data_IF_324130427992
#
_entry.id   IF_324130427992
#
_cell.length_a   1.000
_cell.length_b   1.000
_cell.length_c   1.000
_cell.angle_alpha   90.00
_cell.angle_beta   90.00
_cell.angle_gamma   90.00
#
_symmetry.space_group_name_H-M   'P 1'
#
loop_
_entity.id
_entity.type
_entity.pdbx_description
1 polymer ?
#
# COMPACT_ATOMS: atom_id res chain seq x y z
N UNK A 1 -2.56 5.61 -15.26
CA UNK A 1 -1.30 6.34 -15.00
C UNK A 1 -1.40 7.46 -14.18
N UNK A 2 -0.34 7.38 -12.89
CA UNK A 2 -0.42 8.52 -12.17
C UNK A 2 1.12 9.19 -12.19
N UNK A 3 1.11 10.54 -11.72
CA UNK A 3 2.63 11.13 -11.53
C UNK A 3 2.06 12.18 -10.11
N UNK A 4 3.21 12.32 -9.38
CA UNK A 4 3.81 13.16 -9.12
C UNK A 4 5.20 14.21 -9.04
N UNK A 5 5.07 15.21 -8.87
CA UNK A 5 6.36 16.11 -8.94
C UNK A 5 6.78 16.58 -7.88
N UNK A 6 8.50 16.12 -7.45
CA UNK A 6 9.36 16.49 -6.59
C UNK A 6 10.03 17.64 -6.61
N UNK A 7 10.10 18.57 -5.71
CA UNK A 7 10.41 20.06 -5.65
C UNK A 7 9.74 21.15 -6.42
N UNK A 8 8.34 20.72 -5.87
CA UNK A 8 7.50 22.18 -6.51
C UNK A 8 7.67 22.19 -7.66
N UNK A 9 6.75 23.68 -8.51
CA UNK A 9 6.13 23.64 -9.84
C UNK A 9 7.70 23.51 -10.80
N UNK A 10 8.86 23.46 -10.61
CA UNK A 10 9.95 23.11 -11.46
C UNK A 10 10.65 22.12 -11.43
N UNK A 11 10.01 21.18 -10.35
CA UNK A 11 10.39 19.76 -10.03
C UNK A 11 10.88 18.86 -10.61
N UNK A 12 11.21 17.57 -10.53
CA UNK A 12 11.26 16.38 -11.66
C UNK A 12 10.09 15.53 -11.26
N UNK A 13 9.56 15.46 -12.82
CA UNK A 13 8.39 14.61 -12.51
C UNK A 13 8.75 13.17 -12.71
N UNK A 14 7.58 12.85 -11.71
CA UNK A 14 7.94 11.39 -11.97
C UNK A 14 6.43 10.26 -12.18
N UNK A 15 6.75 9.16 -13.11
CA UNK A 15 5.75 8.68 -13.56
C UNK A 15 5.45 7.27 -12.64
N UNK A 16 4.11 7.28 -12.07
CA UNK A 16 3.85 5.75 -11.14
C UNK A 16 2.69 5.17 -12.20
N UNK A 17 2.76 3.55 -11.94
CA UNK A 17 2.28 2.52 -12.75
C UNK A 17 1.73 1.63 -11.44
N UNK A 18 0.60 1.31 -11.92
CA UNK A 18 -0.10 -0.10 -10.59
C UNK A 18 0.66 -0.82 -10.78
N UNK A 19 1.69 -1.80 -10.02
CA UNK A 19 2.01 -3.37 -9.82
C UNK A 19 1.10 -3.75 -10.35
N UNK A 20 1.10 -4.63 -10.73
CA UNK A 20 0.48 -6.12 -11.16
C UNK A 20 0.54 -7.64 -10.40
N UNK A 21 1.45 -6.79 -9.31
CA UNK A 21 1.42 -8.69 -8.20
C UNK A 21 1.52 -7.87 -6.74
N UNK A 22 1.62 -6.49 -7.00
CA UNK A 22 1.34 -5.88 -5.40
C UNK A 22 0.78 -5.76 -4.52
N UNK A 23 0.52 -5.86 -3.37
CA UNK A 23 -1.02 -5.58 -2.39
C UNK A 23 -0.28 -4.95 -1.21
N UNK A 24 -1.16 -3.40 -1.04
CA UNK A 24 -0.91 -2.99 0.47
C UNK A 24 -2.12 -3.33 1.39
N UNK A 25 -1.24 -3.53 3.00
CA UNK A 25 -2.98 -4.00 3.37
C UNK A 25 -2.07 -3.00 4.93
N UNK A 26 -3.63 -2.13 5.33
CA UNK A 26 -2.91 -1.10 5.82
C UNK A 26 -4.54 -2.41 7.50
N UNK A 27 -4.08 -2.23 8.59
CA UNK A 27 -4.96 -3.07 9.65
C UNK A 27 -5.47 -2.05 10.42
N UNK A 28 -6.55 -2.47 11.10
CA UNK A 28 -7.16 -0.99 12.28
C UNK A 28 -6.60 -1.50 13.12
N UNK A 29 -6.11 -0.06 13.95
CA UNK A 29 -5.74 0.30 15.16
C UNK A 29 -3.73 -0.72 15.62
N UNK A 30 -2.83 -0.71 14.56
CA UNK A 30 -1.85 -1.40 14.20
C UNK A 30 -1.75 -2.46 14.87
N UNK A 31 -2.77 -3.49 14.54
CA UNK A 31 -2.90 -4.84 15.24
C UNK A 31 -1.81 -5.48 14.37
N UNK A 32 -1.08 -6.12 14.79
CA UNK A 32 -0.01 -7.49 14.47
C UNK A 32 -1.73 -8.31 12.96
N UNK A 33 -0.93 -8.23 11.55
CA UNK A 33 -1.55 -8.62 10.24
C UNK A 33 -2.02 -10.36 10.36
N UNK A 34 -1.36 -11.43 11.37
CA UNK A 34 -1.78 -12.57 11.25
C UNK A 34 -3.09 -12.72 12.61
N UNK A 35 -3.25 -11.38 13.45
CA UNK A 35 -3.95 -11.57 14.10
C UNK A 35 -5.42 -10.32 13.49
N UNK A 36 -5.40 -10.05 12.75
CA UNK A 36 -6.26 -9.11 12.50
C UNK A 36 -6.85 -9.76 11.35
N UNK A 37 -5.86 -10.79 10.47
CA UNK A 37 -6.36 -11.27 9.63
C UNK A 37 -7.43 -12.90 10.22
N UNK A 38 -8.61 -12.83 10.44
CA UNK A 38 -8.86 -14.10 11.22
C UNK A 38 -9.91 -14.89 10.48
N UNK A 39 -10.30 -14.78 8.84
CA UNK A 39 -11.14 -15.78 8.24
C UNK A 39 -9.95 -16.74 7.65
N UNK A 40 -10.62 -18.27 7.47
CA UNK A 40 -9.79 -19.37 6.92
C UNK A 40 -9.30 -19.02 5.46
N UNK A 41 -10.16 -17.95 5.00
CA UNK A 41 -10.06 -17.84 3.61
C UNK A 41 -8.86 -16.77 3.62
N UNK A 42 -9.21 -15.96 4.30
CA UNK A 42 -8.06 -14.68 4.95
C UNK A 42 -6.72 -15.16 4.67
N UNK A 43 -6.38 -16.07 6.14
CA UNK A 43 -5.10 -16.91 6.36
C UNK A 43 -5.02 -17.31 4.69
N UNK A 44 -5.53 -17.90 4.30
CA UNK A 44 -4.74 -18.70 2.88
C UNK A 44 -4.65 -17.71 2.06
N UNK A 45 -4.81 -16.50 1.81
CA UNK A 45 -4.60 -15.77 1.26
C UNK A 45 -3.59 -14.81 1.84
N UNK A 46 -3.03 -14.85 3.07
CA UNK A 46 -2.20 -14.69 3.28
C UNK A 46 -0.76 -15.20 2.90
N UNK A 47 -0.82 -16.86 3.18
CA UNK A 47 0.01 -17.51 2.83
C UNK A 47 0.60 -17.15 1.44
N UNK A 48 -0.58 -17.17 0.43
CA UNK A 48 -0.11 -16.81 -0.86
C UNK A 48 0.73 -15.41 -0.92
N UNK A 49 1.17 -14.70 -0.02
CA UNK A 49 2.11 -13.75 -0.09
C UNK A 49 2.91 -13.52 0.56
N UNK A 50 4.04 -12.82 0.08
CA UNK A 50 5.56 -12.95 0.24
C UNK A 50 5.55 -11.23 0.57
N UNK A 51 5.93 -10.72 2.19
CA UNK A 51 6.33 -9.51 2.21
C UNK A 51 7.29 -9.05 1.45
N UNK A 52 7.13 -7.69 1.33
CA UNK A 52 7.97 -7.15 0.69
C UNK A 52 8.48 -5.57 1.03
N UNK A 53 8.04 -4.80 1.65
CA UNK A 53 8.50 -3.81 2.59
C UNK A 53 7.18 -3.70 3.87
N UNK A 54 7.84 -3.15 4.69
CA UNK A 54 7.02 -2.33 6.05
C UNK A 54 7.11 -1.30 6.38
N UNK A 55 5.78 -0.45 6.69
CA UNK A 55 5.73 0.70 7.41
C UNK A 55 5.21 0.97 8.17
N UNK A 56 5.71 0.91 9.77
CA UNK A 56 5.29 0.70 10.90
C UNK A 56 4.45 1.95 11.08
N UNK A 57 5.20 3.33 10.60
CA UNK A 57 4.46 4.45 10.85
C UNK A 57 3.24 4.43 10.08
N UNK A 58 2.94 4.08 9.32
CA UNK A 58 1.58 4.24 8.85
C UNK A 58 0.85 2.94 8.78
N UNK A 59 1.16 2.03 9.79
CA UNK A 59 0.37 0.81 9.80
C UNK A 59 0.58 -0.38 8.68
N UNK A 60 1.23 -0.07 7.62
CA UNK A 60 1.25 -0.52 5.82
C UNK A 60 2.06 -1.89 6.19
N UNK A 61 1.65 -3.27 5.63
CA UNK A 61 3.02 -3.89 5.18
C UNK A 61 2.51 -4.17 3.39
N UNK A 62 3.52 -4.14 2.60
CA UNK A 62 3.17 -4.92 0.98
C UNK A 62 3.77 -5.97 0.76
N UNK A 63 3.04 -6.78 0.14
CA UNK A 63 3.05 -7.95 -0.23
C UNK A 63 3.14 -8.14 -1.62
N UNK A 64 4.17 -9.04 -2.78
CA UNK A 64 3.88 -9.63 -3.76
C UNK A 64 3.45 -10.95 -3.52
N UNK A 65 2.50 -10.57 -4.41
CA UNK A 65 2.01 -12.62 -4.40
C UNK A 65 2.74 -13.62 -5.11
N UNK A 66 3.29 -14.65 -4.35
CA UNK A 66 3.75 -16.04 -4.74
C UNK A 66 3.52 -16.11 -5.94
N UNK A 67 2.47 -16.08 -6.33
CA UNK A 67 1.77 -17.02 -7.72
C UNK A 67 2.95 -16.58 -9.63
N UNK A 68 3.30 -18.09 -9.24
CA UNK A 68 4.03 -18.13 -10.50
C UNK A 68 2.78 -18.34 -11.84
N UNK A 69 1.77 -17.46 -11.65
CA UNK A 69 0.45 -17.45 -12.17
C UNK A 69 0.93 -16.92 -13.94
N UNK A 70 0.58 -17.26 -15.06
CA UNK A 70 -0.07 -16.91 -16.11
C UNK A 70 -0.21 -15.07 -16.34
N UNK A 71 -0.80 -15.09 -15.50
CA UNK A 71 -1.91 -14.05 -15.02
C UNK A 71 -1.41 -13.18 -13.33
N UNK A 72 -0.62 -12.33 -13.17
CA UNK A 72 -0.15 -11.93 -11.69
C UNK A 72 -1.35 -10.75 -11.63
N UNK A 73 -1.94 -10.42 -12.81
CA UNK A 73 -2.97 -9.17 -12.29
C UNK A 73 -4.35 -9.54 -11.22
N UNK A 74 -5.01 -11.03 -12.26
CA UNK A 74 -5.91 -11.82 -11.97
C UNK A 74 -5.49 -11.97 -10.20
N UNK A 75 -4.58 -13.12 -9.93
CA UNK A 75 -3.97 -13.29 -8.14
C UNK A 75 -4.26 -12.74 -7.74
N UNK A 76 -3.30 -11.19 -8.01
CA UNK A 76 -3.61 -10.12 -6.88
C UNK A 76 -4.24 -9.54 -7.04
N UNK A 77 -5.47 -9.47 -7.39
CA UNK A 77 -6.93 -8.97 -7.45
C UNK A 77 -7.69 -10.08 -6.63
N UNK A 78 -7.13 -11.37 -6.85
CA UNK A 78 -8.44 -12.31 -6.30
C UNK A 78 -7.59 -12.14 -4.45
N UNK A 79 -6.54 -11.72 -4.33
CA UNK A 79 -5.89 -11.87 -2.69
C UNK A 79 -6.81 -10.70 -2.27
N UNK A 80 -6.60 -9.70 -3.10
CA UNK A 80 -7.19 -8.53 -2.72
C UNK A 80 -8.64 -8.27 -1.94
N UNK A 81 -9.34 -9.30 -2.86
CA UNK A 81 -11.20 -8.68 -2.80
C UNK A 81 -11.47 -10.29 -1.89
N UNK A 82 -10.50 -10.84 -1.44
CA UNK A 82 -11.06 -11.76 -0.03
C UNK A 82 -10.40 -10.96 0.86
N UNK A 83 -9.11 -10.55 1.06
CA UNK A 83 -8.06 -9.72 2.42
C UNK A 83 -9.40 -8.44 2.61
N UNK A 84 -9.94 -7.96 1.67
CA UNK A 84 -11.22 -6.88 1.95
C UNK A 84 -12.20 -6.99 2.52
N UNK A 85 -12.42 -8.42 3.05
CA UNK A 85 -13.78 -9.11 3.59
C UNK A 85 -13.21 -9.18 5.40
N UNK A 86 -11.85 -8.83 5.26
CA UNK A 86 -11.41 -9.52 6.79
C UNK A 86 -11.93 -7.73 7.38
N UNK A 87 -12.84 -7.95 8.99
CA UNK A 87 -13.12 -7.17 9.63
C UNK A 87 -12.10 -6.46 9.87
N UNK A 88 -10.84 -6.51 10.38
CA UNK A 88 -10.13 -5.81 11.13
C UNK A 88 -8.65 -5.04 10.05
N UNK A 89 -9.17 -5.40 8.90
CA UNK A 89 -7.95 -4.69 7.75
C UNK A 89 -9.12 -3.32 7.61
N UNK A 90 -8.40 -2.55 7.40
CA UNK A 90 -8.33 -0.92 7.73
C UNK A 90 -8.47 -0.80 5.81
N UNK A 91 -7.59 -0.84 5.12
CA UNK A 91 -7.05 -0.74 4.05
C UNK A 91 -6.28 -2.55 3.23
N UNK A 92 -6.84 -2.38 2.06
CA UNK A 92 -6.38 -3.70 0.97
C UNK A 92 -6.29 -2.83 -0.50
N UNK A 93 -4.88 -2.18 -0.93
CA UNK A 93 -5.05 -1.32 -2.17
C UNK A 93 -3.82 -2.45 -3.29
N UNK A 94 -4.14 -1.81 -4.02
CA UNK A 94 -3.12 -2.16 -5.47
C UNK A 94 -2.01 -0.75 -4.86
N UNK A 95 -0.64 -0.98 -5.30
CA UNK A 95 0.10 -0.37 -5.17
C UNK A 95 0.80 0.60 -6.22
N UNK A 96 1.20 1.62 -6.02
CA UNK A 96 1.99 2.13 -7.42
C UNK A 96 3.36 1.76 -6.78
N UNK A 97 4.27 1.59 -8.57
CA UNK A 97 5.59 2.05 -8.76
C UNK A 97 5.93 2.83 -9.64
N UNK A 98 7.49 3.59 -9.53
CA UNK A 98 8.16 4.40 -10.40
C UNK A 98 8.16 2.94 -11.82
N UNK A 99 8.90 3.98 -12.60
CA UNK A 99 9.17 3.12 -14.29
C UNK A 99 9.66 1.80 -14.17
N UNK A 100 11.12 1.54 -13.15
CA UNK A 100 11.92 0.74 -12.48
C UNK A 100 11.04 -0.16 -12.06
N UNK A 101 10.07 -0.77 -11.65
CA UNK A 101 8.80 -1.51 -11.40
C UNK A 101 9.01 -2.42 -9.71
N UNK A 102 10.18 -1.54 -9.41
CA UNK A 102 11.38 -2.14 -8.16
C UNK A 102 10.43 -0.49 -7.01
N UNK A 103 10.78 0.35 -7.29
CA UNK A 103 10.43 1.64 -6.08
C UNK A 103 9.05 1.48 -6.04
N UNK A 104 8.24 1.62 -4.61
CA UNK A 104 7.11 1.15 -4.23
C UNK A 104 7.21 2.62 -3.40
N UNK A 105 5.80 3.09 -4.19
CA UNK A 105 5.13 4.55 -3.67
C UNK A 105 3.84 4.25 -2.66
N UNK A 106 3.39 4.41 -1.33
CA UNK A 106 2.44 4.14 -0.87
C UNK A 106 2.05 6.10 -0.81
N UNK A 107 0.74 6.22 -0.54
CA UNK A 107 -0.09 7.05 -0.02
C UNK A 107 -1.31 6.84 1.04
N UNK A 108 -0.59 7.35 1.61
CA UNK A 108 -1.10 6.53 3.41
C UNK A 108 -2.27 7.78 4.10
N UNK A 109 -2.10 9.56 3.60
CA UNK A 109 -3.29 10.17 4.34
C UNK A 109 -2.63 11.51 3.73
N UNK A 110 -3.70 12.43 3.36
CA UNK A 110 -3.17 13.92 3.41
C UNK A 110 -2.72 14.31 5.43
N UNK A 111 -1.53 14.95 5.31
CA UNK A 111 -1.30 16.10 6.77
C UNK A 111 -1.28 17.09 6.17
N UNK A 112 -2.58 17.87 6.91
CA UNK A 112 -2.58 19.21 6.54
C UNK A 112 -2.19 20.12 8.03
N UNK A 113 -1.03 20.70 7.72
CA UNK A 113 -0.41 21.45 8.54
C UNK A 113 -0.89 23.18 8.44
N UNK A 114 -1.39 23.66 9.44
CA UNK A 114 -1.67 25.17 9.63
C UNK A 114 -1.08 25.74 10.40
N UNK A 115 0.40 26.64 10.13
CA UNK A 115 0.47 27.43 11.00
C UNK A 115 -0.16 28.90 11.89
N UNK A 116 -0.10 29.01 13.30
CA UNK A 116 -0.90 30.39 13.51
C UNK A 116 -0.73 31.45 12.44
N UNK A 117 -1.62 31.97 12.20
CA UNK A 117 -1.77 33.04 11.55
C UNK A 117 -1.14 34.52 12.12
N UNK A 118 -0.82 34.02 13.53
CA UNK A 118 -0.06 35.70 14.11
C UNK A 118 1.82 35.65 14.63
N UNK A 119 2.03 33.96 14.41
CA UNK A 119 3.59 34.08 14.76
C UNK A 119 4.37 34.63 14.00
N UNK A 120 5.27 35.76 14.51
CA UNK A 120 5.74 36.57 14.01
C UNK A 120 7.52 35.70 14.48
N UNK A 121 8.18 35.79 12.99
CA UNK A 121 9.94 35.41 13.26
C UNK A 121 10.72 35.85 14.12
N UNK A 122 10.80 35.30 15.67
CA UNK A 122 12.24 35.56 15.28
C UNK A 122 13.69 36.12 14.81
#
# INVERSE_FOLDING_TARGET
MYTYTFGGKNGTRHVLHESSDLVAVRTKNSRDLDTAVISEKGKKALLSLKLVAEFPEADISVFRTKAAAKDKIAARNKVKSVLRKEPELRFVGKVLVEEDGKTVVLYTENIFIKFHDDITAD
#
